data_IF_115209983720
#
_entry.id   IF_115209983720
#
_cell.length_a   1.000
_cell.length_b   1.000
_cell.length_c   1.000
_cell.angle_alpha   90.00
_cell.angle_beta   90.00
_cell.angle_gamma   90.00
#
_symmetry.space_group_name_H-M   'P 1'
#
loop_
_entity.id
_entity.type
_entity.pdbx_description
1 polymer ?
#
# COMPACT_ATOMS: atom_id res chain seq x y z
N UNK A 1 52.14 -19.87 -34.30
CA UNK A 1 51.91 -19.23 -35.57
C UNK A 1 50.11 -19.89 -35.56
N UNK A 2 49.51 -18.70 -35.10
CA UNK A 2 47.75 -18.21 -35.24
C UNK A 2 47.24 -19.18 -35.23
N UNK A 3 46.68 -19.98 -34.26
CA UNK A 3 44.91 -21.19 -34.51
C UNK A 3 43.94 -20.63 -32.76
N UNK A 4 45.16 -20.59 -32.06
CA UNK A 4 44.16 -20.44 -30.88
C UNK A 4 43.83 -19.50 -29.84
N UNK A 5 43.80 -18.02 -30.87
CA UNK A 5 43.13 -16.95 -29.89
C UNK A 5 41.90 -16.64 -30.33
N UNK A 6 41.38 -17.52 -31.85
CA UNK A 6 39.79 -17.44 -32.26
C UNK A 6 38.83 -17.64 -30.94
N UNK A 7 39.04 -18.97 -30.31
CA UNK A 7 38.27 -19.29 -28.77
C UNK A 7 37.99 -18.72 -27.78
N UNK A 8 38.77 -17.59 -27.57
CA UNK A 8 38.67 -16.55 -26.61
C UNK A 8 37.59 -15.32 -26.27
N UNK A 9 37.20 -15.22 -27.72
CA UNK A 9 35.94 -14.14 -27.75
C UNK A 9 34.27 -14.66 -27.94
N UNK A 10 34.59 -16.02 -27.93
CA UNK A 10 33.00 -16.48 -28.00
C UNK A 10 32.72 -16.86 -26.33
N UNK A 11 33.46 -16.83 -25.91
CA UNK A 11 33.12 -17.63 -24.10
C UNK A 11 32.64 -16.14 -23.23
N UNK A 12 32.97 -14.73 -23.70
CA UNK A 12 32.75 -13.57 -23.15
C UNK A 12 31.68 -12.91 -23.55
N UNK A 13 30.89 -13.17 -24.79
CA UNK A 13 29.83 -13.03 -24.94
C UNK A 13 28.15 -13.50 -24.22
N UNK A 14 28.78 -14.60 -24.07
CA UNK A 14 27.35 -15.95 -23.19
C UNK A 14 27.93 -15.44 -21.65
N UNK A 15 29.14 -14.90 -21.19
CA UNK A 15 28.84 -14.72 -19.67
C UNK A 15 28.16 -13.34 -19.30
N UNK A 16 27.98 -12.38 -20.38
CA UNK A 16 27.05 -11.44 -19.79
C UNK A 16 25.37 -10.85 -19.79
N UNK A 17 25.15 -12.11 -20.61
CA UNK A 17 23.79 -12.34 -20.90
C UNK A 17 22.94 -13.11 -19.48
N UNK A 18 23.95 -14.21 -18.60
CA UNK A 18 23.28 -14.79 -17.70
C UNK A 18 22.97 -13.75 -16.71
N UNK A 19 23.64 -12.75 -16.35
CA UNK A 19 24.02 -11.57 -15.52
C UNK A 19 22.69 -10.79 -15.55
N UNK A 20 22.12 -10.79 -16.69
CA UNK A 20 21.18 -9.82 -16.83
C UNK A 20 19.34 -10.62 -16.57
N UNK A 21 19.81 -11.89 -16.70
CA UNK A 21 18.18 -12.42 -16.40
C UNK A 21 18.18 -12.59 -14.92
N UNK A 22 18.72 -12.10 -13.78
CA UNK A 22 18.52 -12.21 -12.42
C UNK A 22 17.94 -11.42 -12.15
N UNK A 23 17.21 -10.43 -12.71
CA UNK A 23 16.72 -9.18 -12.01
C UNK A 23 15.59 -10.04 -11.02
N UNK A 24 16.11 -9.52 -9.46
CA UNK A 24 15.16 -10.11 -8.41
C UNK A 24 13.64 -9.90 -8.96
N UNK A 25 12.39 -10.18 -8.44
CA UNK A 25 10.97 -9.78 -8.87
C UNK A 25 10.65 -8.60 -7.84
N UNK A 26 10.56 -7.70 -8.86
CA UNK A 26 9.95 -6.15 -8.62
C UNK A 26 9.26 -6.06 -7.16
N UNK A 27 9.90 -5.98 -6.50
CA UNK A 27 8.71 -5.67 -4.99
C UNK A 27 7.92 -4.79 -5.45
N UNK A 28 6.60 -4.71 -5.04
CA UNK A 28 5.55 -4.03 -5.22
C UNK A 28 6.11 -2.80 -4.54
N UNK A 29 5.91 -1.19 -4.53
CA UNK A 29 5.67 -0.79 -4.28
C UNK A 29 4.66 -0.42 -3.03
N UNK A 30 4.89 -0.07 -1.59
CA UNK A 30 3.53 0.03 -0.70
C UNK A 30 2.75 1.01 -1.37
N UNK A 31 1.40 0.35 -1.14
CA UNK A 31 -0.25 1.55 -1.87
C UNK A 31 0.47 2.32 -1.23
N UNK A 32 0.09 3.85 -1.43
CA UNK A 32 0.12 5.16 -0.52
C UNK A 32 -1.24 5.10 -0.25
N UNK A 33 -1.40 4.57 1.59
CA UNK A 33 -2.89 4.37 1.97
C UNK A 33 -3.36 5.63 2.52
N UNK A 34 -4.61 5.53 1.91
CA UNK A 34 -5.80 6.67 2.14
C UNK A 34 -5.75 7.30 4.05
N UNK A 35 -5.05 7.87 4.28
CA UNK A 35 -5.21 8.43 5.92
C UNK A 35 -6.60 9.24 6.03
N UNK A 36 -7.35 8.91 6.50
CA UNK A 36 -8.80 9.16 6.87
C UNK A 36 -8.81 10.23 8.34
N UNK A 37 -8.47 11.11 8.40
CA UNK A 37 -8.37 11.75 10.18
C UNK A 37 -10.03 11.40 10.69
N UNK A 38 -9.54 10.71 11.98
CA UNK A 38 -10.48 10.15 12.48
C UNK A 38 -10.27 10.51 14.49
N UNK A 39 -11.02 11.44 14.89
CA UNK A 39 -11.05 11.41 16.23
C UNK A 39 -12.78 10.83 17.28
N UNK A 40 -11.80 10.29 18.01
CA UNK A 40 -12.56 9.44 18.80
C UNK A 40 -13.21 10.15 20.21
N UNK A 41 -14.09 10.48 20.53
CA UNK A 41 -13.94 11.24 22.33
C UNK A 41 -15.55 10.40 23.06
N UNK A 42 -15.44 10.48 24.71
CA UNK A 42 -16.56 9.83 24.93
C UNK A 42 -16.95 11.09 25.49
N UNK A 43 -17.88 11.72 25.75
CA UNK A 43 -18.81 12.33 26.50
C UNK A 43 -19.33 12.13 27.57
N UNK A 44 -19.43 13.11 28.51
CA UNK A 44 -19.87 12.67 29.94
C UNK A 44 -21.03 11.91 30.19
N UNK A 45 -21.83 11.99 28.82
CA UNK A 45 -23.22 11.02 29.15
C UNK A 45 -22.78 9.79 28.84
N UNK A 46 -21.59 9.46 28.51
CA UNK A 46 -21.71 7.95 28.12
C UNK A 46 -21.68 7.60 26.52
N UNK A 47 -21.91 8.82 25.73
CA UNK A 47 -22.25 9.04 24.44
C UNK A 47 -20.56 8.90 23.33
N UNK A 48 -20.41 7.97 22.69
CA UNK A 48 -19.53 8.23 22.00
C UNK A 48 -19.30 8.49 20.76
N UNK A 49 -18.24 9.88 20.62
CA UNK A 49 -18.71 10.61 19.27
C UNK A 49 -17.07 10.09 18.44
N UNK A 50 -17.51 9.86 17.03
CA UNK A 50 -16.28 9.73 16.19
C UNK A 50 -16.73 10.81 15.20
N UNK A 51 -15.38 11.22 14.64
CA UNK A 51 -15.53 12.69 13.95
C UNK A 51 -14.46 12.65 13.13
N UNK A 52 -15.10 12.93 11.47
CA UNK A 52 -13.90 13.00 10.75
C UNK A 52 -14.09 13.98 9.79
N UNK A 53 -13.08 15.18 10.05
CA UNK A 53 -13.14 16.52 9.83
C UNK A 53 -12.21 16.61 8.33
N UNK A 54 -12.85 16.84 7.08
CA UNK A 54 -12.32 17.58 5.95
C UNK A 54 -12.70 18.39 5.39
N UNK A 55 -12.05 19.57 5.37
CA UNK A 55 -12.56 21.38 5.03
C UNK A 55 -12.36 21.28 3.14
N UNK A 56 -12.27 20.32 2.32
CA UNK A 56 -12.72 20.46 1.44
C UNK A 56 -13.88 20.88 0.58
N UNK A 57 -14.50 20.58 1.35
CA UNK A 57 -15.85 21.21 0.84
C UNK A 57 -17.01 21.91 2.00
N UNK A 58 -18.18 22.43 1.65
CA UNK A 58 -18.84 23.11 3.17
C UNK A 58 -20.14 22.21 3.50
N UNK A 59 -19.73 20.66 3.93
CA UNK A 59 -20.88 19.76 3.71
C UNK A 59 -20.36 19.35 5.37
N UNK A 60 -21.88 18.57 5.45
CA UNK A 60 -21.78 17.66 6.45
C UNK A 60 -22.56 16.80 6.90
N UNK A 61 -22.52 15.53 7.50
CA UNK A 61 -23.52 14.46 7.53
C UNK A 61 -23.22 14.11 8.98
N UNK A 62 -24.13 13.97 9.50
CA UNK A 62 -24.40 12.75 11.19
C UNK A 62 -25.51 11.84 11.09
N UNK A 63 -24.67 10.93 11.72
CA UNK A 63 -25.61 9.89 11.98
C UNK A 63 -25.66 9.61 13.75
N UNK A 64 -26.74 8.96 14.06
CA UNK A 64 -26.49 8.35 15.39
C UNK A 64 -27.33 6.89 15.80
N UNK A 65 -26.63 6.11 16.22
CA UNK A 65 -26.53 4.83 16.36
C UNK A 65 -27.24 4.34 18.23
N UNK A 66 -27.97 3.83 17.94
CA UNK A 66 -28.37 2.91 19.28
C UNK A 66 -27.75 1.59 19.26
N UNK A 67 -27.67 1.08 19.99
CA UNK A 67 -27.91 -0.45 20.25
C UNK A 67 -28.53 -1.29 20.54
N UNK A 68 -29.96 -1.30 20.20
CA UNK A 68 -30.79 -1.51 19.91
C UNK A 68 -31.87 -1.79 18.36
N UNK A 69 -32.97 -3.03 18.87
CA UNK A 69 -33.42 -3.57 17.83
C UNK A 69 -34.66 -4.73 17.91
N UNK A 70 -35.05 -5.20 16.73
CA UNK A 70 -35.76 -5.78 16.44
C UNK A 70 -35.73 -7.41 18.31
N UNK A 71 -33.92 -7.87 17.95
CA UNK A 71 -34.28 -8.45 19.09
C UNK A 71 -34.01 -8.79 20.68
N UNK A 72 -34.69 -7.05 21.21
CA UNK A 72 -34.07 -6.59 22.23
C UNK A 72 -36.07 -6.02 22.74
N UNK A 73 -36.94 -6.12 22.21
CA UNK A 73 -38.18 -6.71 21.92
C UNK A 73 -38.46 -7.87 23.34
#
# INVERSE_FOLDING_TARGET
>A
MVRIRRFAIAGILMAGCLAAAQRPPARPAPADAIKIPIETTTLPNGLTVILSADHSTPTVAVAAWYHVGSKNE
#
